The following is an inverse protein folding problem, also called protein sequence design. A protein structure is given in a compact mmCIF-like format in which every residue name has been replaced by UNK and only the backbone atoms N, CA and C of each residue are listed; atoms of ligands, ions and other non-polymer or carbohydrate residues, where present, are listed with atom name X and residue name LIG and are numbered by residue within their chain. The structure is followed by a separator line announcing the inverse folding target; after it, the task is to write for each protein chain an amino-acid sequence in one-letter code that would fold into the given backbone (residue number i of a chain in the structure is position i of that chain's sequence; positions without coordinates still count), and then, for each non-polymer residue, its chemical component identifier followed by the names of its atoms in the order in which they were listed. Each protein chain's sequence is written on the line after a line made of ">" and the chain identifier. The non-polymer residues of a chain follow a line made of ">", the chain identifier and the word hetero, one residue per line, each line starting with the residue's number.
data_IF_473746743565
#
_entry.id   IF_473746743565
#
_cell.length_a   1.000
_cell.length_b   1.000
_cell.length_c   1.000
_cell.angle_alpha   90.00
_cell.angle_beta   90.00
_cell.angle_gamma   90.00
#
_symmetry.space_group_name_H-M   'P 1'
#
loop_
_entity.id
_entity.type
_entity.pdbx_description
1 polymer ?
#
# COMPACT_ATOMS: atom_id res chain seq x y z
N UNK A 1 15.37 14.38 11.41
CA UNK A 1 15.18 13.07 11.08
C UNK A 1 13.42 12.96 10.77
N UNK A 2 13.45 11.87 9.53
CA UNK A 2 11.86 11.91 9.56
C UNK A 2 11.46 11.17 10.23
N UNK A 3 10.19 11.56 11.35
CA UNK A 3 9.77 10.62 12.33
C UNK A 3 8.64 9.43 11.88
N UNK A 4 7.80 9.01 12.86
CA UNK A 4 7.15 7.87 12.56
C UNK A 4 5.84 8.22 11.39
N UNK A 5 5.45 7.44 10.51
CA UNK A 5 3.93 6.93 9.69
C UNK A 5 2.94 7.18 10.87
N UNK A 6 2.11 8.63 10.51
CA UNK A 6 1.69 9.83 11.41
C UNK A 6 -0.17 8.18 11.41
N UNK A 7 -0.73 7.87 13.11
CA UNK A 7 -1.75 7.78 12.84
C UNK A 7 -2.95 8.90 12.96
N UNK A 8 -3.92 8.87 12.17
CA UNK A 8 -5.13 9.31 12.56
C UNK A 8 -6.06 9.01 13.08
N UNK A 9 -7.12 9.96 13.90
CA UNK A 9 -8.33 9.28 14.48
C UNK A 9 -9.40 10.03 13.55
N UNK A 10 -9.14 11.15 13.03
CA UNK A 10 -10.03 11.39 12.15
C UNK A 10 -9.84 12.22 10.88
N UNK A 11 -10.76 11.97 9.94
CA UNK A 11 -10.48 12.77 8.53
C UNK A 11 -9.95 13.90 8.33
N UNK A 12 -10.45 14.95 9.36
CA UNK A 12 -9.44 16.37 9.41
C UNK A 12 -8.86 16.15 9.26
N UNK A 13 -7.76 15.21 10.18
CA UNK A 13 -6.49 15.34 10.59
C UNK A 13 -5.02 15.14 9.11
N UNK A 14 -6.54 14.32 8.30
CA UNK A 14 -5.71 13.84 6.91
C UNK A 14 -6.08 14.67 5.98
N UNK A 15 -7.43 15.22 5.49
CA UNK A 15 -7.91 16.07 4.77
C UNK A 15 -8.07 17.48 4.82
N UNK A 16 -7.88 18.13 4.25
CA UNK A 16 -8.35 20.02 4.08
C UNK A 16 -9.92 19.63 4.36
N UNK A 17 -10.68 20.99 4.99
CA UNK A 17 -11.81 20.77 5.10
C UNK A 17 -13.26 20.87 3.97
N UNK A 18 -12.41 21.37 2.83
CA UNK A 18 -12.71 21.40 1.57
C UNK A 18 -13.19 20.48 0.87
N UNK A 19 -12.49 19.57 1.53
CA UNK A 19 -12.13 18.28 0.82
C UNK A 19 -13.35 16.96 1.53
N UNK A 20 -13.44 17.11 3.08
CA UNK A 20 -14.29 16.33 3.89
C UNK A 20 -15.79 15.81 3.33
N UNK A 21 -16.16 16.43 2.92
CA UNK A 21 -17.96 16.50 1.51
C UNK A 21 -17.94 15.32 0.92
N UNK A 22 -16.39 15.33 0.34
CA UNK A 22 -16.58 13.82 -0.93
C UNK A 22 -15.63 12.88 -0.04
N UNK A 23 -14.61 13.33 0.63
CA UNK A 23 -13.75 12.15 1.47
C UNK A 23 -14.45 11.35 2.40
N UNK A 24 -15.71 11.95 2.90
CA UNK A 24 -16.19 11.28 4.26
C UNK A 24 -17.36 10.26 3.21
N UNK A 25 -18.04 10.18 2.40
CA UNK A 25 -18.82 9.51 1.87
C UNK A 25 -17.97 7.90 1.13
N UNK A 26 -16.80 8.40 0.91
CA UNK A 26 -16.31 7.75 0.22
C UNK A 26 -15.18 6.97 0.87
N UNK A 27 -14.90 7.27 2.30
CA UNK A 27 -14.38 6.26 3.64
C UNK A 27 -15.25 5.40 4.05
N UNK A 28 -16.83 5.77 4.22
CA UNK A 28 -17.48 4.76 4.90
C UNK A 28 -18.41 4.20 3.60
N UNK A 29 -18.10 4.23 1.98
CA UNK A 29 -18.47 3.76 1.38
C UNK A 29 -17.36 2.34 0.86
N UNK A 30 -16.24 2.69 1.24
CA UNK A 30 -14.72 1.20 1.48
C UNK A 30 -15.24 0.88 2.33
N UNK A 31 -15.74 1.36 3.75
CA UNK A 31 -15.61 0.06 4.87
C UNK A 31 -16.91 -0.53 5.15
N UNK A 32 -17.89 0.16 4.30
CA UNK A 32 -19.05 -0.78 3.65
C UNK A 32 -18.79 -1.95 3.08
N UNK A 33 -18.37 -1.37 2.07
CA UNK A 33 -17.80 -2.32 0.53
C UNK A 33 -16.76 -3.53 1.36
N UNK A 34 -15.92 -3.19 2.06
CA UNK A 34 -14.97 -4.04 2.94
C UNK A 34 -16.18 -5.45 3.81
N UNK A 35 -17.00 -4.81 4.27
CA UNK A 35 -18.11 -5.39 5.74
C UNK A 35 -18.50 -6.51 4.64
N UNK A 36 -19.20 -5.68 3.70
CA UNK A 36 -20.03 -6.53 2.55
C UNK A 36 -19.08 -7.73 1.86
N UNK A 37 -17.85 -7.70 1.63
CA UNK A 37 -17.25 -8.79 0.66
C UNK A 37 -16.73 -9.43 1.60
N UNK A 38 -16.02 -9.44 2.74
CA UNK A 38 -15.57 -10.63 3.41
C UNK A 38 -16.69 -11.05 5.06
N UNK A 39 -17.77 -10.06 5.36
CA UNK A 39 -18.67 -10.84 6.17
C UNK A 39 -18.17 -9.97 7.67
N UNK A 40 -17.25 -9.39 8.01
CA UNK A 40 -16.65 -8.33 9.12
C UNK A 40 -16.00 -7.17 8.78
N UNK A 41 -15.52 -6.25 9.64
CA UNK A 41 -15.55 -4.96 9.54
C UNK A 41 -14.02 -5.07 8.87
N UNK A 42 -12.99 -4.04 8.56
CA UNK A 42 -12.10 -3.47 8.47
C UNK A 42 -11.45 -3.32 10.23
N UNK A 43 -9.97 -3.57 10.51
CA UNK A 43 -9.19 -3.37 11.62
C UNK A 43 -8.90 -2.18 11.27
N UNK A 44 -8.12 -1.57 10.32
CA UNK A 44 -7.41 -0.12 9.61
C UNK A 44 -7.52 0.00 8.22
N UNK A 45 -6.95 1.31 8.17
CA UNK A 45 -7.11 1.73 6.56
C UNK A 45 -5.54 2.36 6.53
N UNK A 46 -4.61 1.77 5.71
CA UNK A 46 -3.75 2.75 5.15
C UNK A 46 -3.99 2.89 4.29
N UNK A 47 -3.26 4.38 4.42
CA UNK A 47 -3.46 5.52 3.42
C UNK A 47 -2.08 6.25 2.67
N UNK A 48 -1.88 6.20 1.40
CA UNK A 48 -1.06 6.86 0.62
C UNK A 48 -1.23 7.87 0.02
N UNK A 49 -1.10 9.14 -0.13
CA UNK A 49 -0.99 9.89 -1.18
C UNK A 49 -0.44 10.29 -2.05
N UNK A 50 -0.83 10.22 -4.08
CA UNK A 50 -0.43 10.25 -4.82
C UNK A 50 0.03 12.33 -4.75
N UNK A 51 1.00 12.33 -5.66
CA UNK A 51 1.82 13.75 -5.50
C UNK A 51 1.98 14.55 -7.10
N UNK A 52 1.69 16.01 -6.36
CA UNK A 52 2.52 16.60 -8.02
C UNK A 52 4.03 17.18 -8.03
N UNK A 53 4.63 17.15 -9.07
CA UNK A 53 5.91 17.70 -9.04
C UNK A 53 5.70 19.13 -9.65
N UNK A 54 6.27 19.77 -8.45
CA UNK A 54 6.11 21.51 -8.77
C UNK A 54 7.09 22.00 -9.98
N UNK A 55 8.65 20.94 -9.55
CA UNK A 55 9.86 21.69 -10.12
C UNK A 55 10.46 20.30 -9.97
N UNK A 56 11.78 19.91 -11.15
CA UNK A 56 12.33 18.81 -10.82
C UNK A 56 12.09 17.74 -11.26
N UNK A 57 11.72 17.71 -12.89
CA UNK A 57 11.32 16.21 -13.47
C UNK A 57 12.69 15.24 -14.06
N UNK A 58 12.53 14.01 -13.88
CA UNK A 58 13.33 13.36 -14.11
C UNK A 58 14.74 13.81 -13.74
N UNK A 59 15.08 14.49 -12.42
CA UNK A 59 16.63 14.53 -12.20
C UNK A 59 17.09 14.01 -11.07
N UNK A 60 15.50 12.68 -10.04
CA UNK A 60 15.53 12.21 -8.85
C UNK A 60 16.17 11.07 -8.93
N UNK A 61 16.38 10.29 -10.38
CA UNK A 61 17.25 8.94 -10.49
C UNK A 61 18.97 9.47 -10.40
N UNK A 62 18.67 10.93 -10.93
CA UNK A 62 20.33 11.28 -10.97
C UNK A 62 20.98 11.67 -9.82
N UNK A 63 19.85 11.84 -8.19
CA UNK A 63 20.47 12.29 -7.28
C UNK A 63 20.20 13.47 -6.90
N UNK A 64 19.27 14.29 -7.68
CA UNK A 64 19.47 15.80 -7.70
C UNK A 64 18.27 15.98 -6.80
N UNK A 65 18.09 16.89 -6.09
CA UNK A 65 16.92 17.50 -5.53
C UNK A 65 15.51 17.97 -6.26
N UNK A 66 14.60 17.38 -5.99
CA UNK A 66 13.08 17.94 -6.13
C UNK A 66 12.18 18.65 -5.70
N UNK A 67 11.26 19.23 -6.38
CA UNK A 67 10.45 20.03 -5.35
C UNK A 67 8.95 19.45 -5.36
N UNK A 68 8.23 18.13 -4.87
CA UNK A 68 7.46 17.53 -4.93
C UNK A 68 5.97 17.82 -3.90
N UNK A 69 5.09 18.18 -4.05
CA UNK A 69 3.63 18.37 -2.95
C UNK A 69 2.60 17.01 -3.07
N UNK A 70 2.31 16.44 -1.32
CA UNK A 70 1.00 15.65 -1.87
C UNK A 70 -0.05 16.13 -2.16
N UNK A 71 -0.65 15.74 -2.67
CA UNK A 71 -2.00 15.71 -3.04
C UNK A 71 -3.08 15.23 -2.31
N UNK A 72 -4.28 15.59 -2.61
CA UNK A 72 -5.63 14.85 -1.65
C UNK A 72 -5.75 13.69 -2.20
N UNK A 73 -5.73 13.34 -3.65
CA UNK A 73 -6.02 12.27 -4.24
C UNK A 73 -5.20 11.05 -3.75
N UNK A 74 -5.48 10.02 -3.44
CA UNK A 74 -4.88 9.40 -2.29
C UNK A 74 -5.38 7.42 -2.96
N UNK A 75 -4.22 6.58 -2.56
CA UNK A 75 -4.61 5.25 -2.22
C UNK A 75 -4.80 4.90 -1.36
N UNK A 76 -6.32 3.98 -1.12
CA UNK A 76 -7.06 3.70 0.66
C UNK A 76 -7.03 2.04 0.47
N UNK A 77 -6.04 1.63 1.47
CA UNK A 77 -6.65 0.02 1.82
C UNK A 77 -7.03 -0.16 3.29
N UNK A 78 -8.69 -0.49 2.94
CA UNK A 78 -9.17 -0.87 3.92
C UNK A 78 -8.52 -2.34 4.11
N UNK A 79 -7.97 -2.90 5.57
CA UNK A 79 -7.51 -4.30 5.68
C UNK A 79 -7.95 -5.10 7.12
N UNK A 80 -7.86 -6.20 6.87
CA UNK A 80 -7.84 -7.48 8.52
C UNK A 80 -6.75 -8.24 8.41
N UNK A 81 -6.21 -8.69 9.10
CA UNK A 81 -5.39 -9.60 9.36
C UNK A 81 -5.41 -10.56 10.28
N UNK A 82 -5.66 -11.69 10.26
CA UNK A 82 -5.84 -13.10 10.66
C UNK A 82 -4.57 -13.87 10.91
N UNK A 83 -3.99 -14.63 12.13
CA UNK A 83 -2.50 -15.75 11.89
C UNK A 83 -3.32 -16.63 10.96
N UNK A 84 -2.02 -16.66 10.29
CA UNK A 84 -2.06 -17.86 9.60
C UNK A 84 -2.02 -19.45 9.53
N UNK A 85 -3.47 -19.55 9.18
CA UNK A 85 -3.66 -21.78 9.49
C UNK A 85 -2.33 -21.96 9.18
N UNK A 86 -1.90 -21.65 8.50
CA UNK A 86 -0.38 -22.83 7.94
C UNK A 86 1.11 -21.90 8.08
N UNK A 87 1.48 -23.00 8.69
CA UNK A 87 3.35 -22.65 9.05
C UNK A 87 3.99 -21.91 8.31
N UNK A 88 3.51 -22.94 7.07
CA UNK A 88 4.50 -22.71 6.01
C UNK A 88 4.08 -21.28 4.75
N UNK A 89 2.75 -21.00 4.51
CA UNK A 89 2.07 -20.46 4.08
C UNK A 89 0.91 -18.92 4.44
N UNK A 90 0.82 -17.85 3.97
CA UNK A 90 -0.41 -17.21 3.72
C UNK A 90 -0.99 -16.55 3.36
N UNK A 91 -2.20 -16.28 3.00
CA UNK A 91 -3.28 -15.94 2.39
C UNK A 91 -3.25 -14.32 2.01
N UNK A 92 -3.44 -13.72 0.73
CA UNK A 92 -4.31 -12.40 0.53
C UNK A 92 -4.85 -12.75 -0.84
N UNK A 93 -6.30 -11.77 -0.09
CA UNK A 93 -6.95 -11.61 -0.75
C UNK A 93 -7.41 -10.15 -1.06
N UNK A 94 -7.22 -9.54 -2.26
CA UNK A 94 -6.98 -8.47 -2.76
C UNK A 94 -8.53 -8.30 -2.99
N UNK A 95 -9.14 -6.69 -3.40
CA UNK A 95 -9.98 -6.31 -4.21
C UNK A 95 -10.17 -5.47 -4.34
N UNK A 96 -11.10 -4.39 -5.18
CA UNK A 96 -11.53 -3.32 -5.54
C UNK A 96 -12.63 -2.85 -5.30
N UNK A 97 -12.75 -1.81 -5.17
CA UNK A 97 -14.26 -0.89 -5.15
C UNK A 97 -14.73 -1.15 -6.50
N UNK A 98 -13.95 -1.31 -8.03
CA UNK A 98 -14.12 -0.70 -9.40
C UNK A 98 -13.78 -2.24 -9.83
N UNK A 99 -14.14 -3.47 -9.16
CA UNK A 99 -14.20 -4.86 -9.60
C UNK A 99 -14.01 -5.15 -11.03
N UNK A 100 -14.92 -4.63 -11.78
CA UNK A 100 -14.92 -4.32 -13.31
C UNK A 100 -13.63 -3.99 -14.12
N UNK A 101 -12.80 -3.01 -13.69
CA UNK A 101 -11.62 -2.12 -14.27
C UNK A 101 -10.58 -3.23 -13.20
N UNK A 102 -10.58 -3.56 -12.12
CA UNK A 102 -9.42 -4.15 -11.10
C UNK A 102 -9.91 -5.54 -10.55
N UNK A 103 -10.22 -6.24 -11.26
CA UNK A 103 -10.75 -7.59 -10.63
C UNK A 103 -10.28 -8.41 -9.64
N UNK A 104 -10.45 -8.89 -8.37
CA UNK A 104 -10.36 -9.17 -7.14
C UNK A 104 -9.39 -10.46 -7.60
N UNK A 105 -8.45 -10.99 -6.48
CA UNK A 105 -7.39 -11.84 -6.83
C UNK A 105 -6.87 -12.39 -5.59
N UNK A 106 -6.69 -13.69 -5.45
CA UNK A 106 -6.34 -14.41 -4.21
C UNK A 106 -5.23 -15.03 -4.48
N UNK A 107 -4.03 -14.89 -3.31
CA UNK A 107 -2.91 -15.31 -3.22
C UNK A 107 -2.37 -16.13 -2.27
N UNK A 108 -2.09 -17.76 -2.81
CA UNK A 108 -1.25 -18.33 -1.21
C UNK A 108 -0.08 -18.22 -1.66
N UNK A 109 0.64 -17.92 -0.79
CA UNK A 109 2.39 -17.34 -1.07
C UNK A 109 2.68 -17.62 0.38
N UNK A 110 4.17 -18.46 -0.25
CA UNK A 110 4.80 -19.55 0.72
C UNK A 110 5.29 -18.38 1.80
N UNK A 111 5.83 -18.71 3.44
CA UNK A 111 6.24 -18.02 4.27
C UNK A 111 7.54 -17.96 4.25
N UNK A 112 8.63 -18.37 3.37
CA UNK A 112 9.59 -17.95 3.59
C UNK A 112 9.54 -16.77 2.06
N UNK A 113 8.77 -16.68 1.51
CA UNK A 113 8.50 -15.17 0.41
C UNK A 113 9.30 -15.55 -0.51
N UNK A 114 9.35 -16.31 -1.25
CA UNK A 114 9.78 -17.38 -2.31
C UNK A 114 8.59 -17.02 -3.06
N UNK A 115 8.30 -15.70 -4.02
CA UNK A 115 7.15 -15.29 -4.67
C UNK A 115 8.13 -14.63 -5.92
N UNK A 116 7.65 -14.81 -7.28
CA UNK A 116 7.96 -14.07 -8.22
C UNK A 116 6.76 -13.16 -8.61
N UNK A 117 7.40 -12.05 -9.16
CA UNK A 117 6.62 -10.75 -9.96
C UNK A 117 6.55 -10.85 -11.32
N UNK A 118 5.83 -11.55 -12.12
CA UNK A 118 5.97 -11.45 -13.52
C UNK A 118 5.55 -10.02 -13.84
N UNK A 119 6.97 -9.30 -14.35
CA UNK A 119 6.82 -8.12 -14.79
C UNK A 119 6.62 -8.10 -16.00
N UNK A 120 6.25 -8.99 -17.06
CA UNK A 120 5.55 -8.71 -18.45
C UNK A 120 4.50 -8.66 -18.41
N UNK A 121 3.64 -9.21 -17.40
CA UNK A 121 2.36 -9.29 -17.40
C UNK A 121 1.81 -7.88 -16.56
N UNK A 122 0.89 -7.03 -16.69
CA UNK A 122 0.30 -5.43 -16.68
C UNK A 122 -0.99 -5.84 -15.98
N UNK A 123 -0.46 -6.53 -14.82
CA UNK A 123 -1.52 -6.67 -13.88
C UNK A 123 -1.41 -5.89 -12.39
N UNK A 124 -2.60 -5.49 -11.95
CA UNK A 124 -2.54 -4.22 -11.27
C UNK A 124 -2.81 -5.26 -9.63
N UNK A 125 -2.48 -6.25 -9.11
CA UNK A 125 -1.78 -6.61 -7.80
C UNK A 125 -0.60 -6.96 -8.23
N UNK A 126 0.03 -6.83 -9.34
CA UNK A 126 1.44 -6.92 -9.19
C UNK A 126 2.44 -5.79 -8.22
N UNK A 127 1.17 -4.15 -8.29
CA UNK A 127 1.91 -3.28 -7.48
C UNK A 127 1.95 -3.65 -5.89
N UNK A 128 0.78 -4.25 -5.85
CA UNK A 128 0.61 -4.80 -4.11
C UNK A 128 2.00 -5.68 -4.07
N UNK A 129 2.06 -6.78 -4.50
CA UNK A 129 2.64 -8.06 -4.22
C UNK A 129 4.33 -7.16 -4.47
N UNK A 130 4.70 -6.05 -4.85
CA UNK A 130 5.98 -5.47 -4.97
C UNK A 130 6.30 -4.83 -3.57
N UNK A 131 5.12 -3.85 -3.14
CA UNK A 131 5.02 -3.74 -1.42
C UNK A 131 5.10 -4.50 -0.63
N UNK A 132 4.50 -5.50 -0.81
CA UNK A 132 4.02 -7.00 0.07
C UNK A 132 5.94 -7.28 0.48
N UNK A 133 6.25 -8.12 -0.67
CA UNK A 133 7.88 -8.49 -1.23
C UNK A 133 8.51 -7.33 0.08
N UNK A 134 8.93 -5.68 -0.57
CA UNK A 134 9.88 -4.93 0.66
C UNK A 134 9.19 -5.15 1.88
N UNK A 135 8.19 -5.05 2.34
CA UNK A 135 7.47 -5.11 3.83
C UNK A 135 8.02 -6.91 4.44
N UNK A 136 7.85 -7.40 4.10
CA UNK A 136 8.73 -9.00 4.22
C UNK A 136 9.71 -8.66 4.47
N UNK A 137 10.72 -8.52 3.35
CA UNK A 137 12.22 -7.96 3.70
C UNK A 137 12.19 -7.49 4.56
N UNK A 138 11.91 -6.60 4.81
CA UNK A 138 12.24 -5.45 6.07
C UNK A 138 11.61 -6.09 7.46
N UNK A 139 10.29 -6.49 7.91
CA UNK A 139 10.19 -7.84 8.46
C UNK A 139 11.13 -9.30 9.28
N UNK A 140 11.46 -9.34 8.25
CA UNK A 140 12.69 -10.55 8.55
C UNK A 140 13.78 -9.89 8.65
N UNK A 141 14.16 -8.57 8.09
CA UNK A 141 15.39 -7.65 8.59
C UNK A 141 15.59 -7.73 10.45
N UNK A 142 13.97 -7.40 10.77
CA UNK A 142 13.36 -6.52 12.02
C UNK A 142 14.16 -7.62 12.84
N UNK A 143 13.17 -9.36 12.78
CA UNK A 143 12.83 -10.23 13.31
C UNK A 143 13.20 -11.20 13.38
N UNK A 144 13.74 -11.18 11.98
CA UNK A 144 14.41 -12.99 12.08
C UNK A 144 13.35 -14.05 10.67
N UNK A 145 13.92 -15.01 10.32
CA UNK A 145 12.90 -15.90 9.23
C UNK A 145 11.91 -16.66 9.71
N UNK A 146 12.03 -16.62 11.39
CA UNK A 146 10.70 -17.17 11.85
C UNK A 146 9.02 -16.10 12.23
N UNK A 147 9.50 -15.30 11.32
CA UNK A 147 7.98 -14.01 11.41
C UNK A 147 6.67 -14.97 11.48
N UNK A 148 5.60 -15.24 12.01
CA UNK A 148 4.37 -15.56 11.86
C UNK A 148 3.60 -14.50 11.25
N UNK A 149 3.15 -15.34 9.40
CA UNK A 149 2.89 -14.21 8.85
C UNK A 149 1.28 -14.51 8.87
N UNK A 150 0.37 -13.33 8.77
CA UNK A 150 -0.88 -13.74 8.96
C UNK A 150 -1.67 -13.84 7.22
N UNK A 151 -2.55 -14.01 7.22
CA UNK A 151 -3.85 -13.73 6.29
C UNK A 151 -4.32 -12.38 6.54
N UNK A 152 -4.26 -11.94 4.87
CA UNK A 152 -4.65 -10.83 4.89
C UNK A 152 -5.55 -10.23 3.78
N UNK A 153 -7.04 -9.88 4.10
CA UNK A 153 -7.99 -9.39 3.45
C UNK A 153 -7.76 -8.01 3.78
N UNK A 154 -8.12 -7.38 1.91
CA UNK A 154 -7.82 -6.25 1.65
C UNK A 154 -9.05 -5.36 0.59
N UNK A 155 -9.85 -4.23 0.64
CA UNK A 155 -10.40 -3.89 -0.01
C UNK A 155 -9.77 -2.78 -0.51
N UNK A 156 -9.23 -2.05 -1.70
CA UNK A 156 -8.67 -0.69 -2.29
C UNK A 156 -9.65 0.40 -3.20
N UNK A 157 -9.45 1.59 -2.39
CA UNK A 157 -10.27 2.51 -3.13
C UNK A 157 -9.35 3.74 -3.70
N UNK A 158 -8.89 4.05 -4.85
CA UNK A 158 -8.19 5.18 -4.92
C UNK A 158 -8.29 5.95 -5.87
N UNK A 159 -8.26 7.08 -5.67
CA UNK A 159 -8.41 8.21 -6.60
C UNK A 159 -7.60 9.06 -7.57
N UNK A 160 -6.17 8.44 -7.24
CA UNK A 160 -5.22 9.26 -8.13
C UNK A 160 -5.49 8.81 -9.23
N UNK A 161 -5.37 9.84 -10.67
CA UNK A 161 -5.26 9.02 -12.18
C UNK A 161 -4.16 8.48 -12.19
N UNK A 162 -4.98 7.55 -12.69
CA UNK A 162 -3.89 6.29 -13.74
C UNK A 162 -2.79 6.97 -14.80
N UNK A 163 -1.86 7.00 -14.86
CA UNK A 163 -1.00 7.39 -16.30
C UNK A 163 -0.89 8.96 -16.52
N UNK A 164 -1.35 9.57 -15.47
CA UNK A 164 -1.32 10.96 -15.36
C UNK A 164 -0.29 11.68 -14.63
N UNK A 165 1.19 10.67 -14.27
CA UNK A 165 2.26 11.46 -13.53
C UNK A 165 2.21 11.81 -12.19
N UNK A 166 0.80 11.26 -11.46
CA UNK A 166 0.80 11.44 -10.64
C UNK A 166 1.00 10.97 -9.37
N UNK A 167 1.65 9.55 -9.75
CA UNK A 167 2.65 8.64 -8.36
C UNK A 167 1.44 7.43 -8.46
N UNK A 168 0.54 7.23 -8.82
CA UNK A 168 -0.47 6.26 -8.82
C UNK A 168 0.00 5.20 -8.17
N UNK A 169 0.80 4.26 -8.98
CA UNK A 169 1.72 3.23 -8.33
C UNK A 169 2.55 3.40 -7.43
N UNK A 170 3.01 4.54 -7.38
CA UNK A 170 3.92 4.57 -5.72
C UNK A 170 3.14 4.86 -4.47
N UNK A 171 2.02 5.48 -5.12
CA UNK A 171 1.07 5.54 -3.81
C UNK A 171 0.44 4.24 -3.70
N UNK A 172 0.42 3.28 -4.31
CA UNK A 172 -0.09 1.74 -3.93
C UNK A 172 1.05 1.25 -3.52
N UNK A 173 2.00 1.11 -4.09
CA UNK A 173 3.14 0.32 -3.49
C UNK A 173 3.11 0.59 -1.94
N UNK A 174 3.31 2.26 -1.64
CA UNK A 174 3.56 2.43 -0.42
C UNK A 174 2.39 1.79 0.84
N UNK A 175 1.11 2.17 0.40
CA UNK A 175 -0.02 1.86 0.91
C UNK A 175 0.09 0.46 1.41
N UNK A 176 0.29 -0.26 0.25
CA UNK A 176 0.73 -1.83 0.44
C UNK A 176 1.84 -2.44 1.35
N UNK A 177 2.91 -1.72 1.46
CA UNK A 177 3.82 -2.28 2.20
C UNK A 177 3.35 -1.76 3.55
N UNK A 178 2.51 -0.54 3.75
CA UNK A 178 2.50 0.19 5.09
C UNK A 178 1.38 -1.23 5.60
N UNK A 179 0.01 -1.48 4.50
CA UNK A 179 -0.48 -2.73 4.85
C UNK A 179 0.18 -4.06 5.69
N UNK A 180 0.79 -4.09 4.88
CA UNK A 180 1.58 -5.86 5.24
C UNK A 180 2.57 -5.24 6.65
N UNK A 181 2.89 -4.44 6.96
CA UNK A 181 4.31 -4.34 8.20
C UNK A 181 2.53 -3.85 9.22
N UNK A 182 1.86 -3.48 9.41
CA UNK A 182 0.78 -3.24 10.09
C UNK A 182 0.12 -4.78 10.52
N UNK A 183 -0.64 -5.07 9.46
CA UNK A 183 -0.75 -6.59 9.54
C UNK A 183 -0.31 -7.97 10.63
N UNK A 184 1.07 -7.58 10.29
CA UNK A 184 1.89 -8.07 10.84
C UNK A 184 2.49 -7.83 12.37
N UNK A 185 1.72 -6.76 12.64
CA UNK A 185 2.00 -6.22 14.42
C UNK A 185 3.03 -5.25 14.64
N UNK A 186 3.50 -4.51 13.14
CA UNK A 186 4.42 -3.46 13.75
C UNK A 186 3.54 -2.31 14.22
N UNK A 187 3.63 -1.67 15.28
CA UNK A 187 3.09 -0.55 15.40
C UNK A 187 3.47 0.95 15.37
N UNK A 188 4.61 0.96 15.20
CA UNK A 188 5.18 2.11 14.68
C UNK A 188 5.72 2.13 13.53
N UNK A 189 5.76 2.39 11.90
CA UNK A 189 6.40 2.18 11.07
C UNK A 189 7.27 3.53 10.78
N UNK A 190 8.59 3.38 10.70
CA UNK A 190 9.71 5.12 10.32
C UNK A 190 9.58 5.40 8.76
N UNK A 191 9.10 6.67 8.41
CA UNK A 191 8.95 6.97 7.68
C UNK A 191 9.91 6.60 6.03
N UNK A 192 11.62 7.18 6.89
CA UNK A 192 12.33 6.66 5.83
C UNK A 192 12.54 5.31 5.76
N UNK A 193 12.89 4.52 6.56
CA UNK A 193 12.18 2.94 6.15
C UNK A 193 11.02 2.54 4.75
N UNK A 194 9.79 3.00 5.39
CA UNK A 194 8.86 2.56 4.29
C UNK A 194 9.02 3.40 3.21
N UNK A 195 9.82 4.63 2.85
CA UNK A 195 10.00 5.15 1.85
C UNK A 195 11.12 4.62 0.92
N UNK A 196 12.73 3.84 1.63
CA UNK A 196 13.51 3.67 1.01
C UNK A 196 13.01 2.31 0.52
N UNK A 197 12.06 1.29 1.10
CA UNK A 197 11.80 0.35 0.95
C UNK A 197 10.49 0.09 -0.17
N UNK A 198 9.57 0.94 -0.99
CA UNK A 198 8.27 1.36 -1.29
C UNK A 198 9.36 1.53 -2.83
N UNK A 199 10.57 2.51 -2.49
CA UNK A 199 11.66 2.95 -3.66
C UNK A 199 11.84 1.39 -4.72
N UNK A 200 12.93 0.81 -3.84
CA UNK A 200 13.49 -0.38 -4.49
C UNK A 200 11.96 -1.62 -4.89
N UNK A 201 10.92 -1.50 -3.84
CA UNK A 201 10.17 -2.20 -4.37
C UNK A 201 9.50 -2.37 -5.46
N UNK A 202 9.47 -0.64 -6.09
CA UNK A 202 8.62 -0.97 -7.37
C UNK A 202 9.46 -0.93 -8.25
N UNK A 203 10.79 -1.56 -8.33
CA UNK A 203 11.89 -2.21 -9.29
C UNK A 203 11.46 -3.76 -9.57
N UNK A 204 10.34 -3.60 -8.82
CA UNK A 204 10.13 -5.05 -8.89
C UNK A 204 8.93 -5.42 -9.93
N UNK A 205 8.32 -4.47 -10.07
CA UNK A 205 7.06 -4.50 -11.47
C UNK A 205 8.22 -4.05 -12.79
N UNK A 206 9.14 -3.90 -12.76
CA UNK A 206 9.87 -3.51 -14.20
C UNK A 206 10.19 -2.11 -14.27
N UNK A 207 9.66 -0.75 -13.17
CA UNK A 207 9.85 0.15 -13.32
C UNK A 207 11.30 1.24 -12.11
N UNK A 208 11.77 1.54 -12.90
CA UNK A 208 13.21 2.32 -12.61
C UNK A 208 13.52 3.89 -11.96
N UNK A 209 11.48 3.81 -11.55
CA UNK A 209 11.62 5.02 -11.23
C UNK A 209 12.90 5.40 -9.50
N UNK A 210 12.45 7.02 -9.35
CA UNK A 210 13.58 7.26 -8.60
C UNK A 210 12.66 7.31 -7.14
N UNK A 211 13.28 8.27 -6.13
CA UNK A 211 12.37 8.48 -4.86
C UNK A 211 12.02 10.02 -4.62
#
# INVERSE_FOLDING_TARGET
>A
MAGSVPVAKALADIYPPTALPTQLPRWNDLLQGFEKKYGYRASNVARSPGRVNIIGEHIDYSLYAVLPMAITADCLLAFSAKPSSSPESFRIRIANVDDAKFPAREFTLPADGGFEIDATVFEWSNYFKSGLRGALELLRKKRGTDVKLHDIDLLMDGTVPMGGGLSSSAAFVTSSALTVLLANGEESVDKKELTELAIVSERAVGVNSGG
#
